data_IF_898689866638
#
_entry.id   IF_898689866638
#
_cell.length_a   1.000
_cell.length_b   1.000
_cell.length_c   1.000
_cell.angle_alpha   90.00
_cell.angle_beta   90.00
_cell.angle_gamma   90.00
#
_symmetry.space_group_name_H-M   'P 1'
#
loop_
_entity.id
_entity.type
_entity.pdbx_description
1 polymer ?
#
# COMPACT_ATOMS: atom_id res chain seq x y z
N UNK A 1 -17.11 -3.96 -12.58
CA UNK A 1 -16.39 -2.63 -12.41
C UNK A 1 -15.63 -1.99 -11.21
N UNK A 2 -16.08 -2.47 -10.22
CA UNK A 2 -15.69 -1.99 -8.93
C UNK A 2 -13.80 -2.83 -8.22
N UNK A 3 -13.77 -4.05 -9.24
CA UNK A 3 -12.14 -4.49 -8.79
C UNK A 3 -11.40 -3.59 -9.70
N UNK A 4 -11.65 -3.07 -10.98
CA UNK A 4 -10.58 -2.80 -11.64
C UNK A 4 -10.19 -1.08 -11.05
N UNK A 5 -11.41 -0.59 -10.58
CA UNK A 5 -11.23 0.62 -9.10
C UNK A 5 -10.38 0.46 -8.17
N UNK A 6 -10.67 -0.28 -7.38
CA UNK A 6 -9.83 -0.58 -6.00
C UNK A 6 -8.44 -0.84 -6.41
N UNK A 7 -8.18 -2.01 -7.48
CA UNK A 7 -6.55 -2.16 -8.04
C UNK A 7 -5.99 -1.00 -8.52
N UNK A 8 -6.56 0.23 -9.22
CA UNK A 8 -6.12 1.33 -9.17
C UNK A 8 -6.03 2.38 -8.11
N UNK A 9 -7.06 2.69 -7.33
CA UNK A 9 -6.74 2.77 -5.98
C UNK A 9 -5.76 2.37 -5.57
N UNK A 10 -5.56 1.18 -5.04
CA UNK A 10 -4.64 0.48 -4.57
C UNK A 10 -3.27 1.05 -5.13
N UNK A 11 -3.01 0.65 -6.58
CA UNK A 11 -1.58 0.95 -6.84
C UNK A 11 -1.05 2.39 -6.47
N UNK A 12 -2.31 3.54 -7.07
CA UNK A 12 -1.98 5.31 -6.20
C UNK A 12 -1.52 5.07 -4.98
N UNK A 13 -2.10 4.44 -4.32
CA UNK A 13 -1.75 4.58 -2.36
C UNK A 13 -0.55 3.81 -2.74
N UNK A 14 0.19 2.68 -3.08
CA UNK A 14 1.02 2.13 -2.85
C UNK A 14 2.55 3.09 -3.55
N UNK A 15 2.03 3.80 -4.76
CA UNK A 15 2.87 4.86 -5.18
C UNK A 15 3.46 5.82 -4.08
N UNK A 16 1.92 6.55 -3.28
CA UNK A 16 2.24 7.69 -2.18
C UNK A 16 3.11 6.90 -1.33
N UNK A 17 2.33 5.53 -0.97
CA UNK A 17 3.25 4.75 0.46
C UNK A 17 5.13 4.45 -0.25
N UNK A 18 5.48 4.75 -1.26
CA UNK A 18 6.32 4.33 -1.78
C UNK A 18 7.74 5.63 -1.98
N UNK A 19 7.33 6.56 -1.92
CA UNK A 19 8.17 7.87 -1.81
C UNK A 19 7.88 8.54 -0.51
N UNK A 20 7.34 7.55 0.93
CA UNK A 20 7.84 7.96 1.91
C UNK A 20 9.20 7.51 3.14
N UNK A 21 9.44 8.33 3.56
CA UNK A 21 10.51 8.65 4.74
C UNK A 21 11.10 7.25 4.83
N UNK A 22 9.86 6.55 5.35
CA UNK A 22 10.25 5.50 6.16
C UNK A 22 10.77 4.06 5.04
N UNK A 23 9.97 3.99 3.92
CA UNK A 23 11.03 3.14 2.79
C UNK A 23 12.60 3.97 2.52
N UNK A 24 12.37 4.84 2.24
CA UNK A 24 13.91 5.04 1.92
C UNK A 24 15.23 5.01 2.92
N UNK A 25 14.21 5.13 4.47
CA UNK A 25 15.49 4.49 5.45
C UNK A 25 15.69 2.77 5.41
N UNK A 26 14.44 2.70 4.77
CA UNK A 26 14.31 0.80 4.89
C UNK A 26 15.05 0.30 3.71
N UNK A 27 15.56 1.23 2.45
CA UNK A 27 16.28 0.69 1.78
C UNK A 27 17.78 0.97 1.80
N UNK A 28 18.08 2.28 2.56
CA UNK A 28 19.68 2.84 2.99
C UNK A 28 20.09 1.89 4.06
N UNK A 29 18.94 0.66 4.88
CA UNK A 29 19.34 0.16 5.89
C UNK A 29 19.53 -1.87 4.94
N UNK A 30 19.55 -1.08 4.02
CA UNK A 30 19.88 -2.58 3.31
C UNK A 30 18.98 -3.93 3.24
N UNK A 31 17.53 -3.18 3.68
CA UNK A 31 16.77 -4.06 3.09
C UNK A 31 16.01 -4.44 1.77
N UNK A 32 15.95 -5.97 1.71
CA UNK A 32 15.78 -6.54 0.33
C UNK A 32 14.48 -5.95 -0.29
N UNK A 33 14.82 -5.61 -1.64
CA UNK A 33 13.62 -4.65 -2.26
C UNK A 33 12.28 -5.24 -2.15
N UNK A 34 12.10 -6.39 -2.41
CA UNK A 34 11.19 -7.36 -2.02
C UNK A 34 10.82 -7.38 -0.48
N UNK A 35 11.51 -7.33 -0.38
CA UNK A 35 10.96 -7.08 1.60
C UNK A 35 10.58 -6.05 1.77
N UNK A 36 11.03 -4.88 1.43
CA UNK A 36 10.41 -3.71 1.59
C UNK A 36 9.23 -3.02 0.69
N UNK A 37 9.23 -4.07 -0.12
CA UNK A 37 7.47 -3.50 -1.22
C UNK A 37 6.51 -4.51 -0.62
N UNK A 38 6.64 -5.35 0.08
CA UNK A 38 5.40 -6.35 0.14
C UNK A 38 5.41 -6.24 2.02
N UNK A 39 6.55 -6.17 2.10
CA UNK A 39 6.16 -5.62 3.90
C UNK A 39 6.04 -4.29 4.56
N UNK A 40 6.77 -3.07 3.60
CA UNK A 40 6.44 -1.91 4.14
C UNK A 40 5.51 -0.74 2.88
N UNK A 41 5.93 -1.31 1.80
CA UNK A 41 4.83 -0.13 0.85
C UNK A 41 3.21 -1.08 0.81
N UNK A 42 3.30 -2.63 0.34
CA UNK A 42 1.94 -3.38 0.10
C UNK A 42 0.91 -2.86 1.46
N UNK A 43 1.58 -3.00 2.75
CA UNK A 43 1.25 -2.97 3.87
C UNK A 43 0.40 -1.65 4.77
N UNK A 44 1.34 -0.80 3.96
CA UNK A 44 1.03 0.63 4.63
C UNK A 44 -0.09 1.02 3.56
N UNK A 45 0.43 0.73 2.11
CA UNK A 45 -0.38 1.50 1.23
C UNK A 45 -2.24 0.67 1.46
N UNK A 46 -2.44 -0.50 2.05
CA UNK A 46 -3.61 -1.27 1.67
C UNK A 46 -4.41 -0.57 2.92
N UNK A 47 -4.26 0.19 3.42
CA UNK A 47 -4.74 0.78 4.67
C UNK A 47 -6.41 1.57 3.83
N UNK A 48 -6.41 2.06 2.58
CA UNK A 48 -7.65 2.53 2.08
C UNK A 48 -8.58 1.77 1.39
N UNK A 49 -8.00 0.47 1.64
CA UNK A 49 -8.81 -1.09 1.24
C UNK A 49 -8.99 -1.26 2.40
N UNK A 50 -8.62 -1.14 3.56
CA UNK A 50 -9.47 -1.61 5.12
C UNK A 50 -10.60 -0.31 4.86
N UNK A 51 -10.18 0.44 4.75
CA UNK A 51 -11.87 1.55 4.76
C UNK A 51 -13.03 1.17 4.69
N UNK A 52 -12.13 0.65 2.60
CA UNK A 52 -13.50 0.32 1.82
C UNK A 52 -14.27 -0.74 2.05
N UNK A 53 -13.68 -1.80 2.55
CA UNK A 53 -13.35 -2.95 2.69
C UNK A 53 -14.52 -2.61 4.05
N UNK A 54 -14.54 -1.69 5.11
CA UNK A 54 -15.31 -1.63 5.77
C UNK A 54 -16.64 -1.27 5.95
N UNK A 55 -16.48 -0.24 5.01
CA UNK A 55 -17.62 0.88 4.58
C UNK A 55 -18.72 -0.35 3.98
N UNK A 56 -17.59 -1.73 2.89
CA UNK A 56 -18.87 -2.32 2.25
C UNK A 56 -19.51 -3.75 3.31
N UNK A 57 -19.07 -4.05 4.68
CA UNK A 57 -19.47 -4.97 5.42
C UNK A 57 -20.46 -4.06 6.27
N UNK A 58 -20.53 -3.17 6.88
CA UNK A 58 -21.51 -2.23 6.92
C UNK A 58 -22.81 -1.90 6.62
N UNK A 59 -23.09 -2.03 5.04
CA UNK A 59 -23.91 -1.71 4.84
C UNK A 59 -24.54 -3.23 3.63
#
# INVERSE_FOLDING_TARGET
MSLAINARLLRASMLDVAGQRHVTWARLRGLNDKQTERRHILRNASLPMITAVGMHIGN
#
